data_IF_589864293660
#
_entry.id   IF_589864293660
#
_cell.length_a   1.000
_cell.length_b   1.000
_cell.length_c   1.000
_cell.angle_alpha   90.00
_cell.angle_beta   90.00
_cell.angle_gamma   90.00
#
_symmetry.space_group_name_H-M   'P 1'
#
loop_
_entity.id
_entity.type
_entity.pdbx_description
1 polymer ?
#
# COMPACT_ATOMS: atom_id res chain seq x y z
N UNK A 1 38.11 -44.74 -22.81
CA UNK A 1 37.57 -44.89 -21.55
C UNK A 1 36.34 -44.43 -21.28
N UNK A 2 35.30 -44.22 -21.64
CA UNK A 2 34.23 -43.38 -21.46
C UNK A 2 33.76 -43.45 -19.99
N UNK A 3 33.73 -42.72 -19.30
CA UNK A 3 33.37 -42.72 -18.14
C UNK A 3 32.13 -42.41 -17.85
N UNK A 4 31.10 -43.30 -17.88
CA UNK A 4 29.91 -43.32 -17.94
C UNK A 4 29.10 -42.48 -16.91
N UNK A 5 29.97 -41.26 -17.04
CA UNK A 5 29.18 -39.94 -16.05
C UNK A 5 27.97 -39.23 -16.66
N UNK A 6 28.15 -39.79 -17.79
CA UNK A 6 26.88 -38.65 -19.00
C UNK A 6 25.29 -39.06 -18.35
N UNK A 7 25.19 -40.36 -17.96
CA UNK A 7 23.95 -40.25 -18.28
C UNK A 7 23.26 -39.84 -16.41
N UNK A 8 23.54 -39.48 -15.55
CA UNK A 8 23.58 -38.95 -14.69
C UNK A 8 23.48 -37.17 -14.53
N UNK A 9 23.79 -37.11 -15.33
CA UNK A 9 23.90 -35.71 -14.83
C UNK A 9 23.48 -34.44 -16.08
N UNK A 10 22.47 -35.11 -16.99
CA UNK A 10 21.62 -34.53 -17.90
C UNK A 10 19.90 -34.43 -17.18
N UNK A 11 19.93 -35.48 -15.98
CA UNK A 11 18.85 -35.75 -15.30
C UNK A 11 18.39 -34.26 -14.74
N UNK A 12 17.14 -34.08 -15.35
CA UNK A 12 16.72 -32.16 -14.98
C UNK A 12 16.26 -32.83 -13.60
N UNK A 13 16.68 -33.33 -12.73
CA UNK A 13 16.56 -33.49 -11.25
C UNK A 13 17.72 -33.33 -10.44
N UNK A 14 18.38 -33.79 -11.57
CA UNK A 14 20.14 -32.75 -10.45
C UNK A 14 19.97 -31.99 -10.05
N UNK A 15 20.79 -31.73 -8.76
CA UNK A 15 20.03 -29.88 -8.32
C UNK A 15 21.92 -29.70 -8.45
N UNK A 16 22.76 -30.27 -8.96
CA UNK A 16 24.41 -30.33 -9.05
C UNK A 16 24.74 -30.54 -10.58
N UNK A 17 24.84 -29.25 -11.28
CA UNK A 17 24.90 -29.28 -12.27
C UNK A 17 26.68 -29.31 -12.51
N UNK A 18 26.91 -30.28 -13.43
CA UNK A 18 28.72 -31.15 -13.69
C UNK A 18 29.04 -30.01 -14.56
N UNK A 19 28.21 -29.59 -15.52
CA UNK A 19 28.85 -28.28 -17.04
C UNK A 19 29.48 -27.34 -15.94
N UNK A 20 28.80 -26.77 -15.26
CA UNK A 20 29.73 -25.20 -14.25
C UNK A 20 31.35 -25.46 -13.68
N UNK A 21 31.44 -27.16 -13.97
CA UNK A 21 32.82 -27.39 -12.89
C UNK A 21 33.93 -26.90 -13.98
N UNK A 22 33.38 -26.99 -15.51
CA UNK A 22 34.51 -26.08 -16.03
C UNK A 22 34.65 -24.79 -16.45
N UNK A 23 33.78 -23.85 -16.17
CA UNK A 23 33.18 -22.48 -16.63
C UNK A 23 34.54 -21.59 -15.43
N UNK A 24 33.78 -21.79 -14.12
CA UNK A 24 34.20 -21.19 -13.08
C UNK A 24 34.23 -21.45 -11.73
N UNK A 25 35.20 -21.39 -10.98
CA UNK A 25 35.31 -21.72 -9.37
C UNK A 25 34.64 -21.21 -8.44
N UNK A 26 33.87 -20.50 -8.88
CA UNK A 26 32.49 -19.67 -7.81
C UNK A 26 31.29 -19.23 -8.52
N UNK A 27 30.32 -19.63 -8.57
CA UNK A 27 28.77 -19.29 -9.19
C UNK A 27 29.01 -17.78 -8.25
N UNK A 28 29.05 -16.65 -8.72
CA UNK A 28 28.68 -15.81 -7.91
C UNK A 28 27.11 -15.69 -8.12
N UNK A 29 26.46 -15.36 -6.69
CA UNK A 29 24.99 -15.04 -7.10
C UNK A 29 24.41 -13.38 -7.85
N UNK A 30 24.04 -13.74 -8.94
CA UNK A 30 23.60 -12.62 -9.76
C UNK A 30 21.65 -11.89 -8.57
N UNK A 31 22.62 -11.17 -7.95
CA UNK A 31 21.46 -10.31 -7.70
C UNK A 31 21.73 -9.22 -8.05
N UNK A 32 20.50 -8.70 -8.36
CA UNK A 32 20.28 -7.20 -8.54
C UNK A 32 20.66 -6.39 -7.60
N UNK A 33 20.47 -5.13 -7.05
CA UNK A 33 21.29 -4.37 -6.21
C UNK A 33 19.32 -3.40 -6.05
N UNK A 34 18.49 -4.32 -6.96
CA UNK A 34 17.77 -3.04 -7.04
C UNK A 34 16.08 -4.14 -6.82
N UNK A 35 16.45 -5.48 -6.27
CA UNK A 35 15.44 -6.51 -6.01
C UNK A 35 15.11 -6.04 -4.75
N UNK A 36 13.68 -6.26 -4.18
CA UNK A 36 13.07 -6.45 -2.87
C UNK A 36 13.23 -5.15 -2.16
N UNK A 37 13.19 -3.87 -2.63
CA UNK A 37 13.33 -2.75 -1.67
C UNK A 37 11.82 -2.60 -1.48
N UNK A 38 10.87 -2.54 -2.10
CA UNK A 38 9.77 -2.88 -1.42
C UNK A 38 9.18 -3.73 0.02
N UNK A 39 10.07 -4.72 -0.33
CA UNK A 39 10.42 -5.64 1.56
C UNK A 39 10.44 -5.29 2.22
N UNK A 40 11.81 -4.34 2.07
CA UNK A 40 12.55 -3.68 3.09
C UNK A 40 11.81 -2.38 3.48
N UNK A 41 11.33 -1.78 2.86
CA UNK A 41 9.80 -0.84 3.18
C UNK A 41 9.11 -1.11 4.70
N UNK A 42 8.84 -2.37 4.36
CA UNK A 42 7.81 -3.13 5.42
C UNK A 42 8.75 -3.61 6.86
N UNK A 43 8.40 -2.76 8.25
CA UNK A 43 9.01 -2.13 9.58
C UNK A 43 9.03 -3.79 9.81
N UNK A 44 9.94 -4.83 10.54
CA UNK A 44 9.69 -6.09 11.23
C UNK A 44 8.56 -5.58 12.78
N UNK A 45 7.41 -6.30 12.62
CA UNK A 45 6.36 -6.05 14.04
C UNK A 45 7.10 -6.50 14.98
N UNK A 46 6.96 -5.56 16.20
CA UNK A 46 7.82 -6.40 17.20
C UNK A 46 6.51 -7.68 18.34
N UNK A 47 5.52 -7.70 18.33
CA UNK A 47 4.92 -8.73 18.42
C UNK A 47 4.44 -9.94 17.31
N UNK A 48 4.88 -10.86 17.41
CA UNK A 48 4.31 -11.94 15.98
C UNK A 48 2.80 -11.82 15.87
N UNK A 49 2.35 -12.47 14.37
CA UNK A 49 0.87 -13.03 14.63
C UNK A 49 0.79 -14.34 14.95
N UNK A 50 -0.10 -13.96 16.10
CA UNK A 50 -0.94 -14.96 16.95
C UNK A 50 -1.98 -16.07 16.07
N UNK A 51 -2.64 -15.69 15.37
CA UNK A 51 -3.83 -15.94 14.63
C UNK A 51 -3.28 -16.01 12.90
N UNK A 52 -3.94 -17.27 12.02
CA UNK A 52 -3.52 -17.52 11.05
C UNK A 52 -4.58 -15.93 10.58
N UNK A 53 -5.29 -15.46 10.68
CA UNK A 53 -6.57 -14.56 10.64
C UNK A 53 -6.16 -13.53 11.55
N UNK A 54 -5.84 -12.12 10.90
CA UNK A 54 -5.73 -10.98 11.55
C UNK A 54 -6.43 -9.82 10.64
N UNK A 55 -6.73 -8.79 11.94
CA UNK A 55 -7.59 -7.57 11.39
C UNK A 55 -6.72 -6.86 11.51
N UNK A 56 -6.97 -5.74 10.59
CA UNK A 56 -6.37 -4.18 10.36
C UNK A 56 -7.33 -3.28 10.25
N UNK A 57 -7.33 -2.43 11.37
CA UNK A 57 -8.40 -1.60 11.67
C UNK A 57 -7.55 -0.34 11.03
N UNK A 58 -8.34 0.30 10.15
CA UNK A 58 -8.23 1.44 9.71
C UNK A 58 -9.46 2.66 10.01
N UNK A 59 -8.85 4.31 10.70
CA UNK A 59 -9.84 5.19 11.19
C UNK A 59 -9.95 5.68 9.80
N UNK A 60 -11.12 6.04 9.42
CA UNK A 60 -11.61 6.87 8.55
C UNK A 60 -11.50 8.72 9.00
N UNK A 61 -10.93 9.28 8.47
CA UNK A 61 -10.55 10.80 8.31
C UNK A 61 -11.38 11.40 8.14
N UNK A 62 -12.17 11.99 9.10
CA UNK A 62 -13.73 13.14 8.31
C UNK A 62 -12.75 14.06 8.33
N UNK A 63 -12.90 14.51 6.63
CA UNK A 63 -12.47 15.67 6.07
C UNK A 63 -13.56 16.20 6.51
N UNK A 64 -12.80 17.81 6.95
CA UNK A 64 -13.96 19.09 7.37
C UNK A 64 -15.21 19.64 6.01
N UNK A 65 -15.05 18.88 4.72
CA UNK A 65 -15.57 19.31 3.84
C UNK A 65 -16.64 18.23 3.46
N UNK A 66 -17.93 18.88 3.34
CA UNK A 66 -19.18 18.42 2.90
C UNK A 66 -19.50 18.72 1.82
N UNK A 67 -20.29 17.88 0.49
CA UNK A 67 -20.94 18.32 -0.22
C UNK A 67 -22.70 18.56 0.00
N UNK A 68 -23.18 19.97 -0.35
CA UNK A 68 -25.12 20.05 -0.48
C UNK A 68 -25.03 20.28 -2.01
N UNK A 69 -26.09 19.56 -2.34
CA UNK A 69 -27.09 19.82 -3.65
C UNK A 69 -27.68 20.44 -3.49
N UNK A 70 -27.92 21.73 -4.11
CA UNK A 70 -29.12 22.31 -3.87
C UNK A 70 -29.97 21.79 -4.74
N UNK A 71 -30.28 21.15 -5.66
CA UNK A 71 -31.27 20.51 -6.42
C UNK A 71 -32.39 19.48 -5.32
N UNK A 72 -33.37 20.14 -4.93
CA UNK A 72 -34.11 19.50 -4.39
C UNK A 72 -34.61 20.32 -3.00
N UNK A 73 -33.55 20.98 -2.42
CA UNK A 73 -34.56 22.35 -1.55
C UNK A 73 -35.30 22.72 -2.45
N UNK A 74 -36.47 22.98 -2.78
CA UNK A 74 -37.37 24.10 -3.74
C UNK A 74 -36.71 24.72 -3.40
N UNK A 75 -36.13 25.76 -4.27
CA UNK A 75 -36.44 27.10 -4.69
C UNK A 75 -35.33 28.10 -3.49
N UNK A 76 -35.31 27.44 -2.87
CA UNK A 76 -34.44 28.34 -1.52
C UNK A 76 -33.57 28.71 -0.89
N UNK A 77 -32.50 28.19 -1.88
CA UNK A 77 -31.46 29.08 -1.56
C UNK A 77 -30.85 30.80 -1.98
N UNK A 78 -32.05 31.35 -2.30
CA UNK A 78 -32.02 32.74 -3.03
C UNK A 78 -31.95 33.60 -1.74
N UNK A 79 -32.88 33.25 -0.87
CA UNK A 79 -33.13 34.61 0.46
C UNK A 79 -33.48 34.60 1.39
N UNK A 80 -34.54 33.26 1.72
CA UNK A 80 -35.05 33.39 2.81
C UNK A 80 -34.15 32.57 3.84
N UNK A 81 -34.78 33.21 5.55
CA UNK A 81 -33.54 33.02 6.12
C UNK A 81 -34.29 31.98 6.84
N UNK A 82 -34.93 31.13 6.19
CA UNK A 82 -34.91 29.18 7.01
C UNK A 82 -34.98 28.41 6.54
N UNK A 83 -33.81 27.38 6.44
CA UNK A 83 -33.47 26.46 5.27
C UNK A 83 -34.03 25.17 5.95
N UNK A 84 -34.83 24.43 5.45
CA UNK A 84 -35.44 23.31 5.65
C UNK A 84 -35.15 22.09 4.67
N UNK A 85 -34.90 20.52 5.38
CA UNK A 85 -34.19 19.86 4.37
C UNK A 85 -33.21 20.26 3.48
N UNK A 86 -32.36 20.85 3.35
CA UNK A 86 -31.12 20.90 2.79
C UNK A 86 -30.73 19.59 2.41
N UNK A 87 -30.20 19.23 1.24
CA UNK A 87 -30.07 18.05 0.80
C UNK A 87 -28.09 18.08 0.63
N UNK A 88 -27.81 17.09 1.30
CA UNK A 88 -26.46 16.67 1.43
C UNK A 88 -26.03 15.26 1.03
N UNK A 89 -25.01 15.23 0.02
CA UNK A 89 -24.38 13.88 -0.63
C UNK A 89 -24.19 12.59 0.73
N UNK A 90 -25.25 11.55 0.60
CA UNK A 90 -25.30 10.11 1.23
C UNK A 90 -24.06 10.11 1.87
N UNK A 91 -22.77 10.20 1.39
CA UNK A 91 -22.05 10.07 1.75
C UNK A 91 -21.33 10.78 2.93
N UNK A 92 -22.00 12.04 3.03
CA UNK A 92 -21.43 13.29 3.78
C UNK A 92 -21.99 13.01 5.09
N UNK A 93 -23.85 12.85 5.07
CA UNK A 93 -24.96 13.09 6.16
C UNK A 93 -24.06 12.84 7.35
N UNK A 94 -23.71 11.37 7.64
CA UNK A 94 -23.12 11.22 8.48
C UNK A 94 -21.94 11.37 9.95
N UNK A 95 -21.28 12.87 9.11
CA UNK A 95 -20.28 13.35 9.34
C UNK A 95 -20.66 14.84 9.60
N UNK A 96 -22.12 15.39 9.88
CA UNK A 96 -22.80 16.24 10.78
C UNK A 96 -23.45 16.37 11.97
N UNK A 97 -23.59 16.61 12.26
CA UNK A 97 -24.30 17.11 13.96
C UNK A 97 -24.99 18.30 13.94
N UNK A 98 -25.72 18.23 15.00
CA UNK A 98 -27.07 18.96 15.33
C UNK A 98 -25.39 19.63 15.98
N UNK A 99 -25.95 21.71 15.51
CA UNK A 99 -24.98 22.44 16.08
C UNK A 99 -23.72 22.68 15.18
N UNK A 100 -23.24 21.59 14.35
CA UNK A 100 -22.11 22.03 13.02
C UNK A 100 -22.05 23.77 12.51
N UNK A 101 -21.51 24.41 12.24
CA UNK A 101 -21.33 25.29 11.89
C UNK A 101 -20.63 24.99 10.30
N UNK A 102 -21.08 25.28 9.40
CA UNK A 102 -20.70 25.11 8.10
C UNK A 102 -21.13 26.06 7.42
N UNK A 103 -19.46 26.43 6.59
CA UNK A 103 -19.27 27.80 5.85
C UNK A 103 -19.25 27.14 4.26
N UNK A 104 -20.65 27.89 3.73
CA UNK A 104 -20.83 27.77 1.96
C UNK A 104 -20.60 29.24 1.31
N UNK A 105 -19.25 28.96 0.80
CA UNK A 105 -18.87 29.97 0.24
C UNK A 105 -18.60 31.17 1.22
N UNK A 106 -19.17 32.10 1.19
CA UNK A 106 -18.89 33.47 2.37
C UNK A 106 -19.96 33.25 3.54
N UNK A 107 -21.17 32.48 3.33
CA UNK A 107 -22.05 32.43 4.35
C UNK A 107 -22.18 31.58 5.55
N UNK A 108 -22.39 31.56 6.47
CA UNK A 108 -22.24 30.59 7.58
C UNK A 108 -23.26 29.97 8.01
N UNK A 109 -24.07 28.76 8.19
CA UNK A 109 -24.78 28.51 8.54
C UNK A 109 -24.60 27.56 10.07
N UNK A 110 -25.49 27.86 10.79
CA UNK A 110 -25.47 26.48 11.56
C UNK A 110 -26.67 25.45 11.76
N UNK A 111 -26.08 24.24 11.73
CA UNK A 111 -27.10 23.05 11.83
C UNK A 111 -27.61 22.88 12.97
N UNK A 112 -29.28 23.05 12.58
CA UNK A 112 -30.27 22.90 13.86
C UNK A 112 -30.78 21.73 13.84
N UNK A 113 -30.99 20.61 12.48
CA UNK A 113 -31.43 19.36 12.91
C UNK A 113 -30.47 18.14 11.34
N UNK A 114 -30.45 17.22 11.70
CA UNK A 114 -29.37 15.84 10.72
C UNK A 114 -30.83 14.88 10.34
N UNK A 115 -31.44 14.74 9.15
CA UNK A 115 -32.27 13.95 9.10
C UNK A 115 -31.34 12.99 8.01
N UNK A 116 -31.15 11.93 8.81
CA UNK A 116 -29.70 10.49 7.97
C UNK A 116 -30.57 10.00 7.21
N UNK A 117 -32.18 9.62 7.16
CA UNK A 117 -32.63 8.89 6.67
C UNK A 117 -33.33 9.65 4.84
N UNK A 118 -33.43 11.28 5.27
CA UNK A 118 -33.60 11.35 4.02
C UNK A 118 -32.57 12.12 3.52
N UNK A 119 -31.63 12.44 3.98
CA UNK A 119 -30.09 13.10 3.43
C UNK A 119 -30.30 14.21 3.68
N UNK A 120 -30.73 14.83 4.47
CA UNK A 120 -31.04 16.30 4.72
C UNK A 120 -30.57 17.00 5.95
N UNK A 121 -30.18 18.15 6.00
CA UNK A 121 -30.28 19.24 6.90
C UNK A 121 -31.14 20.38 6.77
N UNK A 122 -31.28 20.50 8.34
CA UNK A 122 -32.03 22.35 8.58
C UNK A 122 -31.38 23.08 9.28
N UNK A 123 -31.32 24.19 9.03
CA UNK A 123 -30.31 25.48 10.03
C UNK A 123 -31.32 25.88 10.56
N UNK A 124 -30.35 26.75 11.56
CA UNK A 124 -31.56 28.15 12.32
C UNK A 124 -31.74 28.96 11.34
N UNK A 125 -30.31 30.13 10.78
CA UNK A 125 -31.16 30.79 9.90
C UNK A 125 -29.89 30.73 8.75
N UNK A 126 -30.23 31.53 7.76
CA UNK A 126 -29.38 31.95 6.62
C UNK A 126 -28.50 33.55 7.14
N UNK A 127 -26.62 32.62 6.82
CA UNK A 127 -26.21 34.14 6.88
C UNK A 127 -26.00 34.20 8.75
N UNK A 128 -25.40 32.97 9.33
CA UNK A 128 -25.59 33.61 10.97
C UNK A 128 -24.56 34.54 11.09
N UNK A 129 -24.34 35.15 12.54
CA UNK A 129 -23.26 36.12 12.66
C UNK A 129 -23.25 37.49 12.05
N UNK A 130 -22.27 37.47 11.21
CA UNK A 130 -22.07 39.03 10.27
C UNK A 130 -22.11 38.94 9.02
N UNK A 131 -22.21 37.17 8.76
CA UNK A 131 -22.47 36.74 7.21
C UNK A 131 -24.15 37.09 6.94
N UNK A 132 -24.12 37.48 5.58
CA UNK A 132 -25.35 37.71 4.86
C UNK A 132 -25.69 36.35 4.44
N UNK A 133 -27.19 36.10 3.94
CA UNK A 133 -27.55 35.00 3.25
C UNK A 133 -27.31 35.73 1.57
N UNK A 134 -26.85 34.70 1.14
CA UNK A 134 -26.66 34.67 -0.34
C UNK A 134 -26.82 34.11 -1.26
N UNK A 135 -27.17 34.20 -2.23
CA UNK A 135 -28.28 33.72 -3.46
C UNK A 135 -26.35 32.22 -3.67
N UNK A 136 -27.12 31.35 -4.17
CA UNK A 136 -25.84 30.14 -4.13
C UNK A 136 -26.46 29.52 -5.47
N UNK A 137 -25.68 29.14 -6.43
CA UNK A 137 -26.45 27.93 -8.11
C UNK A 137 -26.80 26.85 -7.10
N UNK A 138 -27.34 26.67 -8.24
CA UNK A 138 -27.92 24.99 -8.00
C UNK A 138 -27.25 23.97 -8.82
N UNK A 139 -25.62 23.57 -8.12
CA UNK A 139 -25.05 23.02 -8.48
C UNK A 139 -24.85 22.06 -7.48
N UNK A 140 -23.73 21.19 -7.15
CA UNK A 140 -23.28 20.79 -5.89
C UNK A 140 -21.99 21.70 -5.60
N UNK A 141 -22.62 22.36 -4.21
CA UNK A 141 -21.28 22.93 -3.18
C UNK A 141 -20.27 22.41 -2.46
N UNK A 142 -19.64 22.59 -2.13
CA UNK A 142 -18.54 22.44 -1.30
C UNK A 142 -18.50 22.97 -0.29
N UNK A 143 -18.90 22.39 1.12
CA UNK A 143 -19.31 23.48 1.76
C UNK A 143 -17.88 23.23 3.06
N UNK A 144 -17.63 23.81 4.16
CA UNK A 144 -16.58 23.41 5.06
C UNK A 144 -17.50 23.60 6.50
N UNK A 145 -17.15 22.74 7.38
CA UNK A 145 -17.76 22.67 8.34
C UNK A 145 -16.59 23.35 9.39
N UNK A 146 -16.67 23.73 9.96
CA UNK A 146 -15.32 25.26 10.44
C UNK A 146 -15.43 24.91 12.22
N UNK A 147 -16.40 24.35 12.55
CA UNK A 147 -16.59 24.21 14.09
C UNK A 147 -18.40 23.54 14.41
N UNK A 148 -18.23 23.64 15.77
CA UNK A 148 -19.69 23.37 16.27
C UNK A 148 -20.06 25.00 17.27
N UNK A 149 -21.58 25.06 17.58
CA UNK A 149 -22.01 26.04 18.58
C UNK A 149 -23.15 25.76 18.59
N UNK A 150 -23.37 25.44 20.37
CA UNK A 150 -24.42 25.02 21.08
C UNK A 150 -25.47 26.19 21.51
N UNK A 151 -26.63 26.22 21.79
CA UNK A 151 -27.23 27.02 22.58
C UNK A 151 -26.77 26.67 24.15
N UNK A 152 -26.37 27.85 25.02
CA UNK A 152 -26.61 27.30 26.13
C UNK A 152 -27.80 26.78 27.04
N UNK A 153 -27.28 25.53 27.76
CA UNK A 153 -28.36 24.95 28.35
C UNK A 153 -29.39 23.62 27.63
N UNK A 154 -28.82 23.62 26.55
CA UNK A 154 -29.26 22.54 26.18
C UNK A 154 -28.76 21.09 26.01
N UNK A 155 -29.34 20.36 25.93
CA UNK A 155 -28.81 18.47 26.52
C UNK A 155 -28.81 18.03 25.08
N UNK A 156 -28.94 18.59 23.27
CA UNK A 156 -29.31 17.99 22.45
C UNK A 156 -27.56 17.46 21.77
N UNK A 157 -26.30 18.01 22.28
CA UNK A 157 -25.36 16.99 21.50
C UNK A 157 -25.11 15.76 21.10
N UNK A 158 -25.08 15.18 19.91
CA UNK A 158 -25.10 13.82 19.57
C UNK A 158 -23.21 13.67 19.46
N UNK A 159 -23.29 12.20 20.07
CA UNK A 159 -22.06 12.15 20.33
C UNK A 159 -21.33 11.96 18.48
N UNK A 160 -20.62 12.11 18.01
CA UNK A 160 -19.98 11.57 16.51
C UNK A 160 -19.12 10.74 17.06
N UNK A 161 -19.23 9.43 16.59
CA UNK A 161 -18.25 8.61 16.42
C UNK A 161 -17.79 8.23 15.18
N UNK A 162 -16.34 8.66 15.09
CA UNK A 162 -15.09 8.15 13.44
C UNK A 162 -15.74 6.63 13.70
N UNK A 163 -16.04 6.38 12.50
CA UNK A 163 -16.32 5.16 12.06
C UNK A 163 -14.93 4.89 11.78
N UNK A 164 -15.22 3.18 12.41
CA UNK A 164 -13.22 2.37 12.08
C UNK A 164 -13.88 1.09 11.14
N UNK A 165 -12.76 1.05 9.81
CA UNK A 165 -13.23 -0.50 8.95
C UNK A 165 -12.43 -1.19 9.27
N UNK A 166 -12.73 -2.12 9.25
CA UNK A 166 -12.40 -3.46 9.52
C UNK A 166 -11.49 -4.45 8.49
N UNK A 167 -10.13 -4.64 7.92
CA UNK A 167 -9.84 -5.34 6.72
C UNK A 167 -8.75 -6.51 7.60
N UNK A 168 -9.82 -7.98 7.37
CA UNK A 168 -9.27 -9.36 7.43
C UNK A 168 -8.05 -9.44 6.28
N UNK A 169 -6.89 -9.82 6.83
CA UNK A 169 -5.90 -10.83 6.08
C UNK A 169 -5.33 -11.91 6.77
N UNK A 170 -4.43 -12.80 6.02
CA UNK A 170 -3.98 -14.21 6.63
C UNK A 170 -2.48 -14.20 6.39
N UNK A 171 -1.91 -15.10 7.23
CA UNK A 171 -0.52 -15.47 6.90
C UNK A 171 -0.82 -16.76 6.05
N UNK A 172 0.58 -16.07 4.90
CA UNK A 172 0.84 -17.15 4.34
C UNK A 172 2.32 -17.89 4.63
N UNK A 173 1.82 -19.17 3.92
CA UNK A 173 3.17 -20.57 4.25
C UNK A 173 3.96 -19.86 3.25
N UNK A 174 5.49 -19.83 3.73
CA UNK A 174 5.74 -20.17 2.35
C UNK A 174 7.11 -21.32 2.46
N UNK A 175 7.12 -22.51 1.34
CA UNK A 175 8.18 -23.45 1.75
C UNK A 175 9.20 -23.72 0.25
N UNK A 176 10.06 -24.08 1.00
CA UNK A 176 11.60 -24.64 -0.41
C UNK A 176 12.01 -25.68 0.23
N UNK A 177 12.05 -26.86 -0.53
CA UNK A 177 12.62 -27.88 -0.14
C UNK A 177 13.66 -28.23 -1.15
N UNK A 178 14.76 -28.45 0.06
CA UNK A 178 16.12 -29.12 -0.46
C UNK A 178 16.07 -30.44 -0.20
N UNK A 179 16.54 -31.20 -1.65
CA UNK A 179 16.77 -32.78 -1.94
C UNK A 179 17.88 -32.90 -1.43
N UNK A 180 18.87 -33.78 -1.06
CA UNK A 180 19.85 -33.98 -0.73
C UNK A 180 20.18 -35.41 -1.03
N UNK A 181 20.71 -36.20 -1.91
CA UNK A 181 21.08 -37.29 -2.59
C UNK A 181 22.41 -37.46 -1.80
N UNK A 182 22.83 -38.89 -1.39
CA UNK A 182 24.06 -39.02 -0.84
C UNK A 182 25.32 -39.00 -2.03
N UNK A 183 24.65 -39.53 -3.00
CA UNK A 183 25.14 -39.44 -4.22
C UNK A 183 25.83 -37.49 -5.08
N UNK A 184 24.49 -36.77 -4.68
CA UNK A 184 24.78 -35.57 -4.66
C UNK A 184 26.10 -34.66 -3.59
N UNK A 185 25.62 -35.49 -2.51
CA UNK A 185 26.73 -34.76 -1.42
C UNK A 185 28.27 -34.92 -1.65
N UNK A 186 28.57 -36.63 -2.37
CA UNK A 186 29.82 -36.68 -2.50
C UNK A 186 30.03 -36.12 -4.06
N UNK A 187 29.28 -35.58 -4.80
CA UNK A 187 29.75 -34.66 -5.76
C UNK A 187 29.76 -33.35 -5.56
N UNK A 188 28.93 -32.91 -4.59
CA UNK A 188 29.24 -31.72 -4.12
C UNK A 188 30.53 -31.50 -3.78
N UNK A 189 31.26 -32.28 -3.06
CA UNK A 189 32.72 -31.93 -2.68
C UNK A 189 33.55 -31.78 -3.78
N UNK A 190 33.51 -32.46 -4.98
CA UNK A 190 33.98 -32.44 -5.95
C UNK A 190 33.78 -30.96 -6.64
N UNK A 191 32.84 -30.23 -6.82
CA UNK A 191 32.17 -29.04 -7.50
C UNK A 191 32.22 -27.64 -7.14
N UNK A 192 32.44 -28.07 -5.21
CA UNK A 192 32.40 -27.14 -4.77
C UNK A 192 30.86 -26.69 -4.20
N UNK A 193 29.87 -27.40 -5.05
CA UNK A 193 28.69 -27.21 -4.34
C UNK A 193 28.27 -27.63 -2.94
N UNK A 194 28.92 -26.67 -1.62
CA UNK A 194 28.05 -27.61 -0.67
C UNK A 194 26.76 -28.07 -0.14
N UNK A 195 25.97 -28.68 1.11
CA UNK A 195 24.57 -28.64 1.60
C UNK A 195 24.25 -27.08 1.60
N UNK A 196 25.63 -26.04 2.00
CA UNK A 196 25.71 -24.54 2.69
C UNK A 196 24.94 -24.12 1.52
N UNK A 197 25.92 -24.32 0.13
CA UNK A 197 25.80 -23.01 -0.98
C UNK A 197 24.19 -23.38 -1.22
N UNK A 198 23.41 -24.77 -1.12
CA UNK A 198 22.11 -24.94 -1.17
C UNK A 198 21.54 -24.44 -0.64
N UNK A 199 21.58 -24.11 0.78
CA UNK A 199 21.12 -23.34 1.49
C UNK A 199 20.33 -22.34 1.44
N UNK A 200 22.12 -21.46 1.38
CA UNK A 200 22.16 -20.45 0.94
C UNK A 200 20.91 -19.80 -0.12
N UNK A 201 20.97 -20.82 -1.38
CA UNK A 201 20.12 -20.16 -3.01
C UNK A 201 19.12 -20.59 -2.37
N UNK A 202 18.30 -21.38 -1.46
CA UNK A 202 17.09 -21.49 -1.21
C UNK A 202 16.50 -20.12 -0.36
N UNK A 203 17.48 -19.61 0.74
CA UNK A 203 16.93 -18.44 0.84
C UNK A 203 16.60 -17.77 0.39
N UNK A 204 17.46 -17.24 -0.53
CA UNK A 204 17.48 -16.32 -2.03
C UNK A 204 16.43 -16.45 -2.53
N UNK A 205 15.77 -17.50 -2.82
CA UNK A 205 14.44 -17.90 -3.43
C UNK A 205 13.26 -17.57 -2.72
N UNK A 206 13.45 -18.04 -1.68
CA UNK A 206 12.17 -17.68 -0.61
C UNK A 206 12.24 -16.42 -0.38
N UNK A 207 13.42 -15.50 0.00
CA UNK A 207 13.55 -13.83 -0.14
C UNK A 207 12.62 -13.17 -1.51
N UNK A 208 13.35 -13.77 -2.49
CA UNK A 208 12.64 -13.07 -3.84
C UNK A 208 10.88 -13.22 -3.60
N UNK A 209 10.58 -14.55 -3.74
CA UNK A 209 9.15 -15.07 -3.26
C UNK A 209 8.27 -14.07 -2.26
N UNK A 210 9.14 -13.64 -1.35
CA UNK A 210 8.74 -12.74 -0.46
C UNK A 210 8.99 -11.24 -0.40
N UNK A 211 9.71 -11.12 -1.30
CA UNK A 211 8.99 -9.11 -2.02
C UNK A 211 8.17 -9.14 -3.02
N UNK A 212 8.05 -10.52 -3.53
CA UNK A 212 7.02 -10.19 -4.57
C UNK A 212 5.72 -10.44 -4.12
N UNK A 213 5.63 -11.34 -3.12
CA UNK A 213 4.63 -11.49 -2.20
C UNK A 213 4.18 -9.76 -1.43
N UNK A 214 5.15 -9.45 -1.23
CA UNK A 214 5.15 -8.10 -0.40
C UNK A 214 4.37 -7.01 -1.62
N UNK A 215 4.41 -6.92 -3.03
CA UNK A 215 4.25 -6.19 -4.03
C UNK A 215 2.80 -6.77 -4.42
N UNK A 216 2.51 -7.90 -4.45
CA UNK A 216 1.74 -8.73 -5.94
C UNK A 216 0.27 -9.95 -4.74
N UNK A 217 0.96 -10.03 -3.72
CA UNK A 217 0.43 -10.83 -2.98
C UNK A 217 -1.70 -10.66 -2.64
N UNK A 218 -2.47 -11.75 -3.26
CA UNK A 218 -3.50 -11.50 -2.76
C UNK A 218 -3.98 -12.21 -1.52
N UNK A 219 -4.79 -11.38 -0.67
CA UNK A 219 -5.65 -12.25 0.53
C UNK A 219 -7.08 -13.05 0.37
N UNK A 220 -6.26 -14.33 0.81
CA UNK A 220 -7.09 -15.55 0.41
C UNK A 220 -7.17 -16.01 1.88
N UNK A 221 -8.17 -16.29 2.25
CA UNK A 221 -8.62 -17.31 3.66
C UNK A 221 -8.29 -18.77 3.52
N UNK A 222 -7.91 -19.41 4.67
CA UNK A 222 -7.75 -20.64 4.38
C UNK A 222 -8.91 -21.32 3.70
N UNK A 223 -8.47 -22.69 2.71
CA UNK A 223 -9.99 -23.17 2.65
C UNK A 223 -9.86 -24.56 2.38
N UNK A 224 -10.50 -26.15 2.43
CA UNK A 224 -9.66 -27.41 2.13
C UNK A 224 -9.17 -27.29 0.94
N UNK A 225 -8.04 -27.66 0.59
CA UNK A 225 -7.64 -27.73 -0.21
C UNK A 225 -6.97 -26.45 -0.94
N UNK A 226 -6.70 -25.60 -0.55
CA UNK A 226 -6.40 -23.97 -0.30
C UNK A 226 -5.52 -23.43 0.21
N UNK A 227 -4.62 -23.21 -0.12
CA UNK A 227 -3.55 -22.26 0.84
C UNK A 227 -4.05 -20.99 1.50
N UNK A 228 -3.88 -20.65 2.34
CA UNK A 228 -3.87 -19.40 2.88
C UNK A 228 -3.17 -18.27 1.56
N UNK A 229 -3.53 -16.95 1.88
CA UNK A 229 -2.13 -15.78 1.31
C UNK A 229 -2.63 -14.49 1.93
N UNK A 230 -1.12 -14.11 1.93
CA UNK A 230 -1.22 -12.40 2.69
C UNK A 230 -1.16 -11.39 1.44
N UNK A 231 -1.77 -10.53 1.97
CA UNK A 231 -2.22 -8.97 1.01
C UNK A 231 -0.89 -8.65 0.70
N UNK A 232 -0.21 -7.91 -0.31
CA UNK A 232 0.45 -7.19 -0.68
C UNK A 232 -0.05 -5.54 -0.92
N UNK A 233 1.03 -5.17 -0.93
CA UNK A 233 0.65 -3.67 -0.89
C UNK A 233 0.15 -3.21 -1.95
N UNK A 234 -0.21 -3.53 -3.14
CA UNK A 234 -0.95 -2.81 -4.48
C UNK A 234 -2.18 -3.66 -4.02
N UNK A 235 -2.49 -4.67 -3.60
CA UNK A 235 -4.15 -5.22 -3.38
C UNK A 235 -4.48 -4.36 -2.17
N UNK A 236 -3.73 -4.07 -0.96
CA UNK A 236 -4.05 -2.82 -0.05
C UNK A 236 -4.42 -1.52 -0.31
N UNK A 237 -3.32 -1.10 -1.70
CA UNK A 237 -3.75 0.23 -2.13
C UNK A 237 -5.23 0.30 -3.20
N UNK A 238 -5.42 -0.94 -3.84
CA UNK A 238 -6.14 -0.99 -4.38
C UNK A 238 -7.88 -0.79 -3.48
N UNK A 239 -7.94 -1.20 -2.67
CA UNK A 239 -9.05 -0.57 -1.62
C UNK A 239 -10.12 -0.04 -1.85
N UNK A 240 -11.35 -0.04 -1.86
CA UNK A 240 -12.43 0.53 -1.92
C UNK A 240 -11.98 1.88 -0.46
N UNK A 241 -11.27 1.42 0.27
CA UNK A 241 -10.47 3.09 1.42
C UNK A 241 -9.36 3.40 0.86
N UNK A 242 -9.00 3.26 -0.16
CA UNK A 242 -7.44 3.25 -0.55
C UNK A 242 -7.67 4.57 -1.31
N UNK A 243 -6.75 5.27 -1.73
CA UNK A 243 -6.82 6.60 -2.25
C UNK A 243 -6.17 6.07 -3.55
N UNK A 244 -7.08 6.16 -4.87
CA UNK A 244 -5.92 6.02 -5.95
C UNK A 244 -6.56 6.59 -7.68
N UNK A 245 -5.79 6.94 -8.59
CA UNK A 245 -6.35 7.58 -9.40
C UNK A 245 -5.88 6.44 -10.07
N UNK A 246 -6.76 7.03 -11.78
CA UNK A 246 -5.86 6.13 -13.34
C UNK A 246 -6.29 7.12 -13.76
N UNK A 247 -4.97 7.06 -14.00
CA UNK A 247 -4.07 8.31 -14.93
C UNK A 247 -4.71 8.07 -16.75
N UNK A 248 -5.04 6.67 -17.31
CA UNK A 248 -4.74 6.07 -18.57
C UNK A 248 -4.56 6.78 -19.43
N UNK A 249 -2.89 7.20 -19.58
CA UNK A 249 -1.76 8.00 -20.00
C UNK A 249 -0.48 8.09 -19.89
N UNK A 250 0.59 8.85 -20.34
CA UNK A 250 1.67 8.54 -19.55
C UNK A 250 1.71 9.35 -18.38
N UNK A 251 2.96 8.89 -17.78
CA UNK A 251 3.01 8.94 -16.34
C UNK A 251 3.97 10.75 -16.36
N UNK A 252 3.46 11.71 -15.86
CA UNK A 252 3.04 12.94 -15.60
C UNK A 252 3.43 13.41 -14.12
N UNK A 253 4.22 14.83 -14.37
CA UNK A 253 4.34 15.20 -13.11
C UNK A 253 3.39 15.62 -12.25
N UNK A 254 2.24 16.39 -12.92
CA UNK A 254 0.92 16.72 -12.67
C UNK A 254 -0.22 15.76 -11.97
N UNK A 255 0.35 14.59 -12.31
CA UNK A 255 -0.56 13.15 -11.84
C UNK A 255 0.34 12.55 -10.91
N UNK A 256 1.53 12.86 -10.22
CA UNK A 256 2.17 12.49 -9.29
C UNK A 256 1.57 13.81 -7.94
N UNK A 257 1.88 15.12 -8.37
CA UNK A 257 1.38 16.17 -7.86
C UNK A 257 -0.53 16.34 -7.36
N UNK A 258 -1.29 15.53 -8.02
CA UNK A 258 -2.77 15.59 -7.72
C UNK A 258 -2.52 13.91 -6.85
N UNK A 259 -2.03 13.20 -6.96
CA UNK A 259 -2.31 11.69 -6.01
C UNK A 259 -1.02 12.11 -4.73
N UNK A 260 -0.33 13.23 -4.42
CA UNK A 260 0.21 13.49 -3.08
C UNK A 260 -1.31 14.46 -3.03
N UNK A 261 -1.40 15.58 -2.93
CA UNK A 261 -2.42 16.47 -3.07
C UNK A 261 -3.60 15.70 -2.50
N UNK A 262 -4.17 14.78 -3.01
CA UNK A 262 -5.62 13.54 -2.43
C UNK A 262 -5.01 13.00 -0.86
N UNK A 263 -3.46 12.60 -0.81
CA UNK A 263 -3.19 12.00 0.28
C UNK A 263 -2.95 12.97 1.24
N UNK A 264 -2.42 14.51 1.09
CA UNK A 264 -2.77 15.34 1.97
C UNK A 264 -3.78 15.96 2.38
N UNK A 265 -5.36 15.91 1.39
CA UNK A 265 -6.33 16.19 2.26
C UNK A 265 -7.10 15.46 2.98
N UNK A 266 -6.75 14.19 2.68
CA UNK A 266 -7.39 12.42 3.62
C UNK A 266 -6.30 13.02 5.16
N UNK A 267 -5.74 13.85 5.13
CA UNK A 267 -4.65 14.00 6.47
C UNK A 267 -3.62 13.10 6.55
N UNK A 268 -3.03 12.21 5.18
CA UNK A 268 -2.07 11.56 5.82
C UNK A 268 -0.76 12.33 5.10
N UNK A 269 0.22 11.24 5.77
CA UNK A 269 1.88 11.60 5.88
C UNK A 269 2.35 11.22 4.53
N UNK A 270 3.75 10.99 3.37
CA UNK A 270 3.84 10.58 2.82
C UNK A 270 6.00 9.91 3.03
N UNK A 271 6.62 9.37 2.88
CA UNK A 271 7.75 9.35 3.03
C UNK A 271 8.23 7.99 2.33
N UNK A 272 7.70 7.87 1.29
CA UNK A 272 8.13 6.86 -0.06
C UNK A 272 7.42 7.27 -1.63
N UNK A 273 8.01 7.16 -2.34
CA UNK A 273 7.39 7.14 -3.54
C UNK A 273 8.02 5.42 -4.21
N UNK A 274 6.96 4.95 -4.41
CA UNK A 274 7.98 3.06 -5.01
C UNK A 274 6.92 3.14 -6.71
N UNK A 275 8.41 3.20 -7.79
CA UNK A 275 7.56 2.58 -9.14
C UNK A 275 8.43 1.58 -9.68
N UNK A 276 8.41 1.58 -10.86
CA UNK A 276 9.26 0.40 -11.75
C UNK A 276 10.47 1.04 -12.10
N UNK A 277 11.37 0.62 -12.76
CA UNK A 277 12.63 1.33 -13.29
C UNK A 277 12.16 1.93 -14.61
N UNK A 278 11.34 1.60 -15.55
CA UNK A 278 10.71 2.39 -16.55
C UNK A 278 10.31 3.45 -16.28
N UNK A 279 9.32 4.06 -15.05
CA UNK A 279 8.86 5.10 -14.68
C UNK A 279 9.69 5.76 -13.86
N UNK A 280 11.11 5.37 -13.39
CA UNK A 280 11.85 6.00 -13.03
C UNK A 280 13.00 6.64 -13.95
N UNK A 281 12.77 6.64 -15.03
CA UNK A 281 13.90 6.78 -16.51
C UNK A 281 12.60 8.64 -17.01
N UNK A 282 10.93 8.02 -16.98
CA UNK A 282 10.18 8.89 -17.06
C UNK A 282 10.33 10.57 -16.05
N UNK A 283 10.50 9.91 -15.10
CA UNK A 283 10.67 10.33 -13.50
C UNK A 283 11.68 11.28 -13.79
N UNK A 284 13.16 10.78 -14.10
CA UNK A 284 14.03 11.60 -14.26
C UNK A 284 14.09 13.17 -15.17
N UNK A 285 13.18 12.76 -16.37
CA UNK A 285 13.08 13.96 -17.17
C UNK A 285 11.52 14.57 -16.80
N UNK A 286 11.42 14.95 -15.63
CA UNK A 286 10.70 16.01 -15.17
C UNK A 286 11.17 16.97 -14.78
N UNK A 287 10.91 18.07 -15.25
CA UNK A 287 11.26 19.49 -14.80
C UNK A 287 11.38 20.43 -14.33
N UNK A 288 10.26 20.16 -13.40
CA UNK A 288 10.28 21.12 -12.41
C UNK A 288 11.31 21.80 -11.34
N UNK A 289 10.67 22.68 -10.50
CA UNK A 289 12.34 23.19 -9.59
C UNK A 289 11.86 22.50 -8.21
N UNK A 290 11.29 21.48 -8.62
CA UNK A 290 10.73 20.63 -7.24
C UNK A 290 11.17 19.04 -7.24
N UNK A 291 12.24 18.73 -8.43
CA UNK A 291 12.89 17.73 -8.28
C UNK A 291 14.37 18.05 -7.97
N UNK A 292 14.28 17.19 -6.84
CA UNK A 292 16.31 17.80 -6.37
C UNK A 292 17.02 16.45 -6.64
N UNK A 293 18.28 16.92 -7.30
CA UNK A 293 19.18 15.64 -7.78
C UNK A 293 19.99 16.14 -6.69
N UNK A 294 20.61 15.11 -5.45
CA UNK A 294 21.35 14.80 -4.66
C UNK A 294 21.69 13.59 -4.66
N UNK A 295 22.79 13.65 -5.36
CA UNK A 295 24.31 13.00 -4.13
C UNK A 295 25.39 13.49 -5.48
N UNK A 296 26.72 14.49 -4.68
CA UNK A 296 27.54 14.74 -5.08
C UNK A 296 28.94 13.65 -5.10
N UNK A 297 28.59 12.72 -6.23
CA UNK A 297 30.00 11.44 -5.97
C UNK A 297 30.30 11.42 -7.41
N UNK A 298 29.08 11.45 -8.55
CA UNK A 298 29.88 11.12 -9.88
C UNK A 298 29.52 11.85 -10.98
N UNK A 299 30.34 12.72 -11.60
CA UNK A 299 30.19 13.41 -12.84
C UNK A 299 29.71 12.15 -13.74
N UNK A 300 28.37 11.51 -14.07
CA UNK A 300 28.10 11.50 -15.13
C UNK A 300 26.89 12.36 -15.83
N UNK A 301 27.32 11.90 -17.39
CA UNK A 301 26.47 12.88 -17.64
C UNK A 301 24.82 12.51 -18.32
N UNK A 302 24.10 12.68 -16.91
CA UNK A 302 22.88 12.66 -16.92
C UNK A 302 22.28 13.23 -15.87
N UNK A 303 21.17 13.47 -15.80
CA UNK A 303 20.51 13.97 -14.44
C UNK A 303 19.78 12.64 -13.79
N UNK A 304 20.00 12.56 -12.53
CA UNK A 304 19.42 10.79 -12.03
C UNK A 304 18.88 11.82 -11.06
N UNK A 305 17.19 11.49 -10.51
CA UNK A 305 16.48 12.73 -9.10
C UNK A 305 16.54 11.12 -8.55
N UNK A 306 17.09 11.20 -7.32
CA UNK A 306 16.48 10.09 -5.97
C UNK A 306 15.86 10.38 -5.11
N UNK A 307 15.35 11.73 -5.08
CA UNK A 307 14.46 12.06 -4.24
C UNK A 307 13.40 13.35 -4.98
N UNK A 308 12.29 13.77 -4.50
CA UNK A 308 11.45 14.16 -5.04
C UNK A 308 10.48 15.36 -3.53
N UNK A 309 10.93 16.46 -4.29
CA UNK A 309 10.00 17.86 -3.15
C UNK A 309 9.29 17.78 -3.17
N UNK A 310 8.04 17.42 -2.56
CA UNK A 310 6.93 17.78 -2.45
C UNK A 310 5.87 18.89 -1.55
N UNK A 311 5.47 19.61 -2.11
CA UNK A 311 4.79 20.35 -1.05
C UNK A 311 3.77 20.39 -0.12
N UNK A 312 4.36 20.33 0.94
CA UNK A 312 3.96 19.92 2.24
C UNK A 312 4.68 18.45 2.86
N UNK A 313 4.81 17.72 2.28
CA UNK A 313 5.57 16.64 2.48
C UNK A 313 7.26 16.78 2.78
N UNK A 314 8.11 17.74 2.52
CA UNK A 314 9.52 18.05 2.15
C UNK A 314 9.87 16.27 1.22
N UNK A 315 11.02 17.09 1.69
CA UNK A 315 12.07 15.79 0.39
C UNK A 315 11.70 13.99 0.60
N UNK A 316 10.76 13.33 -0.30
CA UNK A 316 10.38 12.14 -0.27
C UNK A 316 11.48 11.16 -1.65
N UNK A 317 12.14 10.41 -0.70
CA UNK A 317 12.97 9.40 -1.24
C UNK A 317 12.27 8.43 -2.41
N UNK A 318 12.78 8.08 -3.97
CA UNK A 318 12.21 7.31 -5.02
C UNK A 318 12.53 6.04 -4.61
N UNK A 319 12.11 5.27 -4.65
CA UNK A 319 12.26 4.01 -4.18
C UNK A 319 11.97 2.78 -5.61
N UNK A 320 13.37 2.72 -6.42
CA UNK A 320 13.24 2.09 -7.17
C UNK A 320 13.06 0.28 -7.40
N UNK A 321 12.18 -0.28 -7.64
CA UNK A 321 12.09 -1.84 -7.87
C UNK A 321 11.85 -2.61 -8.63
N UNK A 322 12.19 -4.17 -8.96
CA UNK A 322 12.33 -4.28 -10.05
C UNK A 322 11.07 -5.22 -10.86
N UNK A 323 10.57 -5.75 -9.56
CA UNK A 323 8.95 -6.57 -9.31
C UNK A 323 7.54 -5.59 -9.41
N UNK A 324 8.14 -3.99 -9.46
CA UNK A 324 6.90 -2.87 -9.45
C UNK A 324 6.15 -3.14 -10.91
N UNK A 325 5.35 -3.43 -11.20
CA UNK A 325 4.52 -2.95 -12.27
C UNK A 325 4.72 -1.75 -12.81
N UNK A 326 5.15 -1.61 -14.48
CA UNK A 326 5.15 -0.71 -15.01
C UNK A 326 4.45 0.49 -15.25
N UNK A 327 2.91 0.01 -15.03
CA UNK A 327 1.79 0.91 -15.11
C UNK A 327 1.17 1.18 -14.02
N UNK A 328 1.79 1.55 -13.07
CA UNK A 328 1.62 1.87 -11.12
C UNK A 328 2.74 2.22 -10.82
N UNK A 329 2.31 3.15 -9.77
CA UNK A 329 2.83 4.21 -8.94
C UNK A 329 2.47 4.27 -7.55
N UNK A 330 3.53 3.91 -6.86
CA UNK A 330 2.61 3.70 -5.49
C UNK A 330 3.46 4.92 -4.23
N UNK A 331 2.51 5.74 -3.60
CA UNK A 331 2.94 6.82 -2.74
C UNK A 331 2.63 6.45 -1.27
N UNK A 332 3.63 6.53 -0.50
CA UNK A 332 2.98 5.65 0.95
C UNK A 332 3.74 5.96 2.47
N UNK A 333 3.33 5.85 3.55
CA UNK A 333 4.10 5.86 4.92
C UNK A 333 4.53 4.62 4.96
N UNK A 334 5.79 4.59 4.67
CA UNK A 334 6.89 3.18 5.55
C UNK A 334 6.85 2.79 6.90
N UNK A 335 6.32 4.05 7.82
CA UNK A 335 6.38 3.94 9.01
C UNK A 335 4.69 3.19 9.60
N UNK A 336 4.07 2.58 8.30
CA UNK A 336 2.56 2.06 8.72
C UNK A 336 2.12 1.39 7.72
N UNK A 337 3.81 -0.01 7.20
CA UNK A 337 4.13 -1.02 7.02
C UNK A 337 5.08 -1.96 7.86
N UNK A 338 4.08 -2.84 8.33
CA UNK A 338 4.64 -3.54 9.20
C UNK A 338 4.87 -5.09 8.47
N UNK A 339 5.79 -6.23 8.59
CA UNK A 339 5.95 -7.20 7.94
C UNK A 339 6.08 -8.15 9.32
N UNK A 340 6.01 -9.25 9.61
CA UNK A 340 6.18 -10.62 10.68
C UNK A 340 5.98 -11.37 10.69
N UNK A 341 6.40 -12.68 11.19
CA UNK A 341 6.26 -13.96 11.34
C UNK A 341 4.57 -14.07 12.21
N UNK A 342 4.65 -15.83 12.40
CA UNK A 342 3.67 -15.94 12.88
C UNK A 342 4.42 -16.89 14.34
N UNK A 343 3.31 -16.55 15.37
CA UNK A 343 4.25 -17.05 16.40
C UNK A 343 4.92 -18.63 16.56
N UNK A 344 5.67 -18.75 16.41
CA UNK A 344 6.72 -19.99 16.55
C UNK A 344 6.84 -20.63 15.19
N UNK A 345 6.31 -20.32 14.18
CA UNK A 345 6.34 -20.62 12.59
C UNK A 345 7.63 -19.46 12.20
N UNK A 346 8.43 -18.99 12.26
CA UNK A 346 9.71 -18.54 12.18
C UNK A 346 10.24 -19.27 10.87
N UNK A 347 10.83 -18.28 9.80
CA UNK A 347 11.69 -18.97 9.09
C UNK A 347 12.90 -20.14 9.74
N UNK A 348 12.81 -21.43 9.34
CA UNK A 348 13.21 -21.97 10.08
C UNK A 348 13.63 -23.67 9.00
N UNK A 349 15.05 -24.05 9.08
CA UNK A 349 15.16 -25.14 8.70
C UNK A 349 14.74 -26.48 9.26
N UNK A 350 13.59 -27.38 8.75
CA UNK A 350 13.25 -28.60 9.12
C UNK A 350 13.97 -29.59 8.76
N UNK A 351 14.53 -30.54 8.88
CA UNK A 351 15.03 -31.87 8.38
C UNK A 351 13.92 -32.63 8.61
N UNK A 352 13.09 -33.58 7.57
CA UNK A 352 12.88 -34.44 7.52
C UNK A 352 13.70 -36.16 8.02
N UNK A 353 13.67 -36.46 8.53
CA UNK A 353 14.35 -37.52 8.90
C UNK A 353 13.30 -38.79 8.45
N UNK A 354 13.59 -38.98 7.09
CA UNK A 354 12.88 -40.41 6.47
C UNK A 354 13.70 -41.71 6.74
N UNK A 355 13.59 -42.44 7.76
CA UNK A 355 13.74 -43.64 8.43
C UNK A 355 14.25 -44.64 6.74
N UNK A 356 13.52 -44.78 5.62
CA UNK A 356 13.42 -45.84 4.67
C UNK A 356 14.38 -45.00 3.54
N UNK A 357 14.55 -43.84 3.40
CA UNK A 357 15.15 -43.16 2.29
C UNK A 357 16.36 -42.77 2.64
N UNK A 358 17.48 -43.17 1.43
CA UNK A 358 18.99 -42.24 1.57
C UNK A 358 19.18 -41.06 1.37
N UNK A 359 17.41 -40.37 1.27
CA UNK A 359 17.88 -38.91 0.65
C UNK A 359 17.36 -38.15 2.26
N UNK A 360 18.71 -37.26 2.06
CA UNK A 360 18.02 -36.27 3.39
C UNK A 360 17.26 -34.73 2.76
N UNK A 361 16.13 -34.96 3.26
CA UNK A 361 15.48 -33.69 2.95
C UNK A 361 15.49 -32.74 4.05
N UNK A 362 15.74 -31.61 3.36
CA UNK A 362 15.51 -30.44 4.70
C UNK A 362 14.47 -29.30 3.87
N UNK A 363 13.48 -28.97 4.48
CA UNK A 363 12.55 -27.58 4.05
C UNK A 363 13.23 -26.59 4.61
N UNK A 364 13.07 -25.67 4.09
CA UNK A 364 13.00 -24.36 4.57
C UNK A 364 11.45 -23.27 4.71
N UNK A 365 11.53 -23.95 5.73
CA UNK A 365 9.48 -23.05 6.03
C UNK A 365 9.07 -21.84 7.07
N UNK A 366 8.33 -21.50 6.67
CA UNK A 366 7.79 -20.25 7.50
C UNK A 366 6.14 -19.45 7.27
N UNK A 367 5.90 -18.97 8.10
CA UNK A 367 4.37 -18.73 8.12
C UNK A 367 4.61 -16.58 8.16
N UNK A 368 4.65 -16.11 7.77
CA UNK A 368 4.35 -14.75 7.40
C UNK A 368 3.12 -14.17 6.93
N UNK A 369 3.25 -12.72 7.38
CA UNK A 369 1.99 -11.78 6.88
C UNK A 369 2.37 -10.31 6.76
N UNK A 370 1.83 -9.44 6.26
CA UNK A 370 1.78 -8.41 5.96
C UNK A 370 0.76 -7.37 6.40
N UNK A 371 0.76 -6.18 7.21
CA UNK A 371 0.13 -5.37 7.98
C UNK A 371 0.29 -4.17 7.02
N UNK A 372 -0.40 -3.12 6.23
CA UNK A 372 -0.71 -1.80 6.38
C UNK A 372 -1.90 -1.17 6.57
N UNK A 373 -1.32 -0.16 7.74
CA UNK A 373 -2.46 0.54 8.34
C UNK A 373 -2.85 2.33 7.22
N UNK A 374 -3.91 2.55 7.68
CA UNK A 374 -4.15 3.81 7.21
C UNK A 374 -4.27 4.00 5.78
N UNK A 375 -4.95 3.19 5.12
CA UNK A 375 -4.69 2.97 3.43
C UNK A 375 -5.75 4.37 3.04
N UNK A 376 -6.36 4.32 3.27
CA UNK A 376 -7.25 5.34 2.58
C UNK A 376 -7.07 6.76 3.45
N UNK A 377 -6.13 6.89 4.04
CA UNK A 377 -5.29 8.53 4.45
C UNK A 377 -3.70 8.20 4.05
N UNK A 378 -2.95 7.55 3.74
CA UNK A 378 -0.90 7.58 3.72
C UNK A 378 -0.66 7.04 2.47
N UNK A 379 -1.36 6.57 1.89
CA UNK A 379 -1.20 6.15 0.75
C UNK A 379 -1.97 5.88 -0.72
N UNK A 380 -1.61 6.61 -1.44
CA UNK A 380 -2.04 6.66 -3.15
C UNK A 380 -1.69 5.85 -3.81
N UNK A 381 -2.12 5.25 -5.32
CA UNK A 381 -2.16 4.64 -5.89
C UNK A 381 -2.35 5.15 -7.24
N UNK A 382 -1.36 5.20 -8.20
CA UNK A 382 -1.30 6.04 -9.41
C UNK A 382 -1.61 4.47 -10.27
N UNK A 383 -2.77 4.44 -11.04
CA UNK A 383 -2.73 3.60 -12.27
C UNK A 383 -3.26 3.69 -13.76
N UNK A 384 -3.14 2.85 -14.88
CA UNK A 384 -2.93 2.60 -15.99
C UNK A 384 -2.02 3.41 -16.66
N UNK A 385 -1.08 3.55 -15.93
CA UNK A 385 0.46 4.32 -16.67
C UNK A 385 0.43 3.53 -17.89
N UNK A 386 0.80 4.39 -19.33
CA UNK A 386 1.36 3.87 -20.62
C UNK A 386 2.66 4.50 -20.23
N UNK A 387 3.56 3.14 -20.39
CA UNK A 387 5.36 3.50 -20.68
C UNK A 387 4.91 3.19 -22.11
N UNK A 388 5.35 4.74 -22.85
CA UNK A 388 5.77 5.03 -24.23
C UNK A 388 6.92 4.51 -24.25
#
# INVERSE_FOLDING_TARGET
>A
MDLGMHTTLTDSNSKLDPEVIAIADKISPLMAKEFGRVWDLFKNRTTPFITDEFEVLVRNYTQPEIKVTASGAGADWDTNNDITALPVSASYIDRITVGDVVLVENEVLVVKAVDRSGNTIDVYERGAGESSPVAHGVAELTCKVIGNAHEEGKVDAEAMAEGTTKFTNYTQLVEEVIDLSKADTDQARKTGRTADTLREEAIERVMRDLARSAIYGVSRAPASGQPSMTRGLLQWCNLTAGIKTNVAGAFTETALKSILNDVRLAGGTVDFIAMAPANKTIFNGFSSADSITVDNAVRYTGRVIDSYMADGFGLIPVIVDLDMPKDMVVVGDSRKMEKGWKENDSLKFVKETNTSSRENKETLQGKFGLAVHNIGQSFGLLTGLTTA
#
